data_IF_707414518643
#
_entry.id   IF_707414518643
#
_cell.length_a   1.000
_cell.length_b   1.000
_cell.length_c   1.000
_cell.angle_alpha   90.00
_cell.angle_beta   90.00
_cell.angle_gamma   90.00
#
_symmetry.space_group_name_H-M   'P 1'
#
loop_
_entity.id
_entity.type
_entity.pdbx_description
1 polymer ?
#
# COMPACT_ATOMS: atom_id res chain seq x y z
N UNK A 1 -12.69 -6.02 37.16
CA UNK A 1 -11.57 -6.92 36.75
C UNK A 1 -11.84 -6.99 35.40
N UNK A 2 -11.56 -6.07 34.66
CA UNK A 2 -11.70 -6.38 32.66
C UNK A 2 -10.51 -7.36 32.86
N UNK A 3 -11.55 -7.81 31.68
CA UNK A 3 -11.10 -9.25 31.23
C UNK A 3 -9.97 -8.26 30.11
N UNK A 4 -8.44 -8.33 29.85
CA UNK A 4 -7.67 -7.93 29.13
C UNK A 4 -8.12 -8.27 27.91
N UNK A 5 -8.92 -7.68 26.81
CA UNK A 5 -8.95 -7.93 25.20
C UNK A 5 -8.51 -8.10 24.96
N UNK A 6 -8.88 -8.74 23.64
CA UNK A 6 -7.55 -9.59 22.98
C UNK A 6 -7.06 -9.00 22.11
N UNK A 7 -5.28 -9.19 21.98
CA UNK A 7 -3.96 -8.29 21.07
C UNK A 7 -3.67 -9.62 20.42
N UNK A 8 -2.72 -8.94 19.17
CA UNK A 8 -2.12 -9.91 18.35
C UNK A 8 -0.97 -9.23 18.06
N UNK A 9 0.39 -10.16 18.20
CA UNK A 9 1.73 -9.75 18.54
C UNK A 9 2.00 -10.22 17.48
N UNK A 10 1.46 -11.42 16.44
CA UNK A 10 2.14 -12.48 15.03
C UNK A 10 1.89 -11.51 14.40
N UNK A 11 2.67 -10.79 13.96
CA UNK A 11 2.53 -9.92 12.38
C UNK A 11 2.55 -10.68 10.36
N UNK A 12 3.52 -11.53 11.26
CA UNK A 12 3.35 -12.68 10.16
C UNK A 12 2.35 -13.15 9.68
N UNK A 13 1.23 -13.98 10.54
CA UNK A 13 0.44 -14.51 9.94
C UNK A 13 -0.93 -12.88 9.94
N UNK A 14 -0.83 -12.40 10.36
CA UNK A 14 -1.82 -11.08 10.25
C UNK A 14 -1.41 -11.05 8.44
N UNK A 15 -0.09 -10.86 7.90
CA UNK A 15 0.18 -9.89 6.13
C UNK A 15 -0.10 -11.53 5.28
N UNK A 16 0.55 -12.74 5.78
CA UNK A 16 0.04 -14.04 5.05
C UNK A 16 -1.21 -14.13 4.39
N UNK A 17 -2.10 -14.26 6.11
CA UNK A 17 -3.39 -14.24 5.76
C UNK A 17 -4.47 -13.43 5.32
N UNK A 18 -4.01 -12.11 4.79
CA UNK A 18 -4.37 -10.67 4.09
C UNK A 18 -5.36 -10.75 5.30
N UNK A 19 -5.10 -10.67 6.27
CA UNK A 19 -6.09 -10.22 7.81
C UNK A 19 -6.69 -8.86 7.26
N UNK A 20 -8.26 -8.88 7.31
CA UNK A 20 -9.04 -7.41 7.24
C UNK A 20 -8.88 -6.58 8.15
N UNK A 21 -8.43 -5.43 8.16
CA UNK A 21 -8.01 -4.34 9.60
C UNK A 21 -8.75 -3.29 9.33
N UNK A 22 -8.88 -3.16 10.38
CA UNK A 22 -9.65 -1.58 10.87
C UNK A 22 -8.37 -0.55 10.97
N UNK A 23 -8.53 0.48 10.48
CA UNK A 23 -7.65 1.85 10.98
C UNK A 23 -8.62 2.56 11.42
N UNK A 24 -8.10 2.66 13.12
CA UNK A 24 -8.73 3.70 13.99
C UNK A 24 -7.80 4.98 13.59
N UNK A 25 -6.91 5.35 12.86
CA UNK A 25 -6.35 6.70 12.57
C UNK A 25 -7.48 7.80 12.15
N UNK A 26 -7.27 9.08 12.16
CA UNK A 26 -7.75 9.93 11.62
C UNK A 26 -7.51 9.35 10.16
N UNK A 27 -8.33 10.00 9.12
CA UNK A 27 -8.35 10.03 8.01
C UNK A 27 -6.80 10.21 7.09
N UNK A 28 -6.41 11.84 7.67
CA UNK A 28 -4.66 11.85 7.28
C UNK A 28 -3.64 11.11 7.35
N UNK A 29 -4.30 10.50 8.71
CA UNK A 29 -2.89 9.68 9.08
C UNK A 29 -2.82 7.99 7.53
N UNK A 30 -4.61 7.90 7.23
CA UNK A 30 -4.61 6.93 6.57
C UNK A 30 -4.09 7.11 5.10
N UNK A 31 -4.08 8.53 4.63
CA UNK A 31 -4.02 9.09 3.41
C UNK A 31 -2.56 8.71 3.42
N UNK A 32 -2.08 9.08 4.23
CA UNK A 32 -0.20 8.81 4.65
C UNK A 32 0.28 7.51 4.20
N UNK A 33 -0.16 6.60 4.71
CA UNK A 33 -0.31 5.53 4.49
C UNK A 33 -0.78 4.68 5.26
N UNK A 34 -1.18 3.38 4.56
CA UNK A 34 -2.26 2.33 5.44
C UNK A 34 -1.17 0.92 4.66
N UNK A 35 -1.90 -0.28 5.72
CA UNK A 35 -1.61 -1.44 5.01
C UNK A 35 -2.25 -1.82 3.92
N UNK A 36 -2.49 -2.84 2.76
CA UNK A 36 -3.35 -3.68 2.31
C UNK A 36 -4.60 -4.18 2.86
N UNK A 37 -5.50 -4.99 2.59
CA UNK A 37 -6.87 -5.33 3.19
C UNK A 37 -7.16 -4.29 4.44
N UNK A 38 -6.73 -3.10 4.62
CA UNK A 38 -7.50 -2.63 5.60
C UNK A 38 -8.59 -1.28 5.32
N UNK A 39 -9.54 -1.27 6.00
CA UNK A 39 -10.53 -0.23 5.40
C UNK A 39 -10.61 1.23 6.88
N UNK A 40 -10.53 2.63 6.41
CA UNK A 40 -10.91 3.43 7.54
C UNK A 40 -11.53 3.59 7.94
N UNK A 41 -11.86 3.29 9.25
CA UNK A 41 -12.96 3.70 10.19
C UNK A 41 -12.41 4.49 11.07
N UNK A 42 -12.35 5.54 11.48
CA UNK A 42 -11.94 6.49 11.98
C UNK A 42 -12.58 5.98 13.45
N UNK A 43 -11.89 6.46 14.54
CA UNK A 43 -11.92 6.83 16.04
C UNK A 43 -12.50 8.51 15.76
N UNK A 44 -11.86 9.03 15.24
CA UNK A 44 -11.75 10.58 15.72
C UNK A 44 -11.75 11.31 13.96
N UNK A 45 -12.05 12.61 13.53
CA UNK A 45 -11.84 12.97 12.46
C UNK A 45 -10.49 13.46 12.54
N UNK A 46 -10.49 14.51 11.41
CA UNK A 46 -9.04 15.21 11.51
C UNK A 46 -9.08 16.39 12.46
N UNK A 47 -10.23 16.95 12.36
CA UNK A 47 -10.26 18.44 13.33
C UNK A 47 -10.37 17.63 14.95
N UNK A 48 -11.30 16.75 15.33
CA UNK A 48 -10.83 15.99 16.39
C UNK A 48 -9.70 15.40 16.92
N UNK A 49 -9.46 14.72 16.39
CA UNK A 49 -7.56 14.58 16.40
C UNK A 49 -6.55 15.89 16.44
N UNK A 50 -6.79 16.79 16.26
CA UNK A 50 -6.30 18.03 15.98
C UNK A 50 -6.42 18.84 17.56
N UNK A 51 -7.71 18.82 17.92
CA UNK A 51 -8.52 19.28 19.26
C UNK A 51 -7.80 18.28 20.77
N UNK A 52 -7.84 17.09 20.07
CA UNK A 52 -7.67 16.50 21.83
C UNK A 52 -5.96 16.11 21.86
N UNK A 53 -5.19 16.16 20.34
CA UNK A 53 -4.13 15.79 20.56
C UNK A 53 -3.35 17.51 20.73
N UNK A 54 -4.19 18.58 20.95
CA UNK A 54 -3.78 19.73 21.13
C UNK A 54 -3.75 19.85 23.37
N UNK A 55 -5.21 19.24 23.04
CA UNK A 55 -5.65 19.09 25.06
C UNK A 55 -4.89 18.26 25.66
N UNK A 56 -4.27 17.26 25.19
CA UNK A 56 -2.95 16.30 25.41
C UNK A 56 -2.07 16.47 25.97
N UNK A 57 -1.48 17.55 24.69
CA UNK A 57 0.14 18.33 24.91
C UNK A 57 -0.26 19.11 25.99
N UNK A 58 -1.30 20.03 26.04
CA UNK A 58 -1.58 21.12 27.30
C UNK A 58 -2.07 21.07 28.67
N UNK A 59 -2.41 19.87 28.58
CA UNK A 59 -3.50 19.78 29.69
C UNK A 59 -3.32 17.98 29.95
N UNK A 60 -2.39 16.93 29.33
CA UNK A 60 -2.37 15.94 29.83
C UNK A 60 -3.61 14.91 28.97
N UNK A 61 -3.32 13.80 30.17
CA UNK A 61 -3.95 12.35 29.30
C UNK A 61 -5.35 12.22 29.64
N UNK A 62 -6.11 12.39 31.01
CA UNK A 62 -7.05 12.48 31.54
C UNK A 62 -8.09 13.71 30.39
N UNK A 63 -7.77 14.72 30.71
CA UNK A 63 -9.11 16.11 30.36
C UNK A 63 -8.22 15.61 28.51
N UNK A 64 -7.81 14.92 27.77
CA UNK A 64 -7.66 14.59 26.43
C UNK A 64 -8.70 13.50 26.27
N UNK A 65 -8.99 12.62 27.31
CA UNK A 65 -9.71 11.49 27.14
C UNK A 65 -11.30 12.09 27.70
N UNK A 66 -11.65 12.94 28.44
CA UNK A 66 -12.52 13.49 28.73
C UNK A 66 -13.61 14.47 27.37
N UNK A 67 -12.02 14.80 26.83
CA UNK A 67 -12.52 16.25 25.71
C UNK A 67 -12.86 14.96 24.73
N UNK A 68 -12.14 13.84 24.60
CA UNK A 68 -12.68 12.59 23.43
C UNK A 68 -13.94 11.82 23.49
N UNK A 69 -14.69 11.77 24.99
CA UNK A 69 -15.60 11.51 25.23
C UNK A 69 -16.77 12.54 25.01
N UNK A 70 -16.23 14.08 25.28
CA UNK A 70 -17.22 15.35 24.95
C UNK A 70 -17.90 14.89 23.26
N UNK A 71 -16.74 14.98 22.44
CA UNK A 71 -16.77 15.40 21.08
C UNK A 71 -17.41 13.71 20.62
N UNK A 72 -17.39 12.70 20.61
CA UNK A 72 -17.58 11.46 20.08
C UNK A 72 -18.65 10.86 21.57
N UNK A 73 -20.17 11.16 21.41
CA UNK A 73 -20.45 10.53 21.80
C UNK A 73 -21.93 10.79 20.79
N UNK A 74 -23.37 10.62 21.95
CA UNK A 74 -24.22 10.78 21.19
C UNK A 74 -24.50 9.73 19.80
N UNK A 75 -25.16 10.59 18.89
CA UNK A 75 -25.61 10.08 17.43
C UNK A 75 -23.93 9.86 17.10
N UNK A 76 -23.06 10.67 17.00
CA UNK A 76 -21.88 10.35 16.05
C UNK A 76 -20.93 9.02 16.59
N UNK A 77 -21.28 9.06 18.19
CA UNK A 77 -20.88 7.29 18.57
C UNK A 77 -21.31 6.82 17.96
N UNK A 78 -22.87 6.19 17.91
CA UNK A 78 -23.92 5.61 17.56
C UNK A 78 -23.48 5.28 15.89
N UNK A 79 -22.93 6.04 15.64
CA UNK A 79 -22.74 5.82 13.61
C UNK A 79 -21.12 5.19 13.22
N UNK A 80 -20.16 5.60 14.49
CA UNK A 80 -18.88 5.59 14.75
C UNK A 80 -19.27 3.56 14.84
N UNK A 81 -20.14 3.51 15.95
CA UNK A 81 -19.98 2.23 16.22
C UNK A 81 -20.53 1.17 15.11
N UNK A 82 -21.74 1.46 14.93
CA UNK A 82 -22.53 0.78 13.65
C UNK A 82 -22.05 0.41 12.70
N UNK A 83 -20.84 1.19 12.20
CA UNK A 83 -19.76 1.18 10.70
C UNK A 83 -18.89 0.41 11.40
N UNK A 84 -18.35 0.33 12.42
CA UNK A 84 -17.46 -1.25 12.99
C UNK A 84 -17.94 -2.30 13.30
N UNK A 85 -19.23 -2.16 14.14
CA UNK A 85 -20.48 -3.65 14.23
C UNK A 85 -20.50 -4.36 12.38
N UNK A 86 -20.61 -3.32 11.71
CA UNK A 86 -20.61 -3.85 10.41
C UNK A 86 -19.67 -4.61 9.33
N UNK A 87 -18.79 -3.60 9.61
CA UNK A 87 -17.26 -4.19 8.93
C UNK A 87 -16.94 -5.62 9.69
N UNK A 88 -17.05 -5.67 11.03
CA UNK A 88 -17.13 -7.22 11.86
C UNK A 88 -17.79 -7.91 11.72
N UNK A 89 -19.15 -8.11 11.03
CA UNK A 89 -19.92 -8.66 10.94
C UNK A 89 -19.27 -9.51 9.31
N UNK A 90 -18.96 -8.50 8.46
CA UNK A 90 -18.46 -9.05 7.16
C UNK A 90 -17.14 -9.55 7.41
N UNK A 91 -16.46 -9.19 8.62
CA UNK A 91 -14.77 -9.43 8.57
C UNK A 91 -14.25 -10.04 9.83
N UNK A 92 -15.28 -11.22 10.56
CA UNK A 92 -15.09 -11.74 11.83
C UNK A 92 -14.02 -12.18 12.36
N UNK A 93 -12.96 -12.61 11.37
CA UNK A 93 -11.43 -13.02 11.71
C UNK A 93 -10.42 -11.82 11.93
N UNK A 94 -11.30 -10.49 11.20
CA UNK A 94 -10.51 -9.20 10.79
C UNK A 94 -9.75 -8.47 12.46
N UNK A 95 -8.89 -7.28 12.56
CA UNK A 95 -8.16 -7.11 13.84
C UNK A 95 -8.45 -5.22 13.30
N UNK A 96 -8.51 -4.59 14.49
CA UNK A 96 -8.25 -2.96 14.55
C UNK A 96 -7.11 -2.49 15.16
N UNK A 97 -6.52 -1.30 14.44
CA UNK A 97 -5.15 -0.71 15.28
C UNK A 97 -5.58 0.63 15.03
N UNK A 98 -4.80 1.13 16.17
CA UNK A 98 -4.32 2.84 15.88
C UNK A 98 -2.88 3.09 15.88
N UNK A 99 -2.83 4.17 15.98
CA UNK A 99 -0.87 4.62 15.39
C UNK A 99 -0.08 3.89 16.52
N UNK A 100 -0.32 3.93 17.81
CA UNK A 100 0.40 3.18 18.59
C UNK A 100 0.07 1.69 19.53
N UNK A 101 -1.35 1.42 18.48
CA UNK A 101 -1.89 0.49 19.57
C UNK A 101 -2.74 0.91 21.43
N UNK A 102 -2.20 2.28 21.15
CA UNK A 102 -2.86 2.69 22.80
C UNK A 102 -4.34 2.67 23.01
N UNK A 103 -4.25 4.07 23.66
CA UNK A 103 -5.83 4.45 24.06
C UNK A 103 -7.10 4.58 23.08
N UNK A 104 -6.89 4.88 21.71
CA UNK A 104 -7.64 5.14 20.27
C UNK A 104 -8.22 3.41 20.22
N UNK A 105 -7.16 2.51 19.92
CA UNK A 105 -7.67 1.15 19.72
C UNK A 105 -8.29 0.57 20.97
N UNK A 106 -7.43 0.87 21.74
CA UNK A 106 -8.27 0.10 23.18
C UNK A 106 -9.73 1.02 23.65
N UNK A 107 -10.18 1.85 23.50
CA UNK A 107 -11.13 2.80 23.38
C UNK A 107 -12.11 2.52 21.91
N UNK A 108 -12.04 1.82 21.18
CA UNK A 108 -12.76 1.44 19.79
C UNK A 108 -12.91 -0.08 20.22
N UNK A 109 -11.76 -0.81 20.76
CA UNK A 109 -12.65 -2.28 21.55
C UNK A 109 -13.27 -2.59 22.35
N UNK A 110 -12.93 -1.33 23.53
CA UNK A 110 -14.00 -1.36 24.59
C UNK A 110 -15.39 -0.78 24.12
N UNK A 111 -15.47 0.11 23.57
CA UNK A 111 -17.40 0.18 22.67
C UNK A 111 -17.39 -0.82 21.78
N UNK A 112 -17.20 -1.60 20.76
CA UNK A 112 -17.51 -2.43 20.41
C UNK A 112 -17.61 -3.93 21.36
N UNK A 113 -16.68 -4.20 22.42
CA UNK A 113 -17.55 -5.33 23.03
C UNK A 113 -18.63 -4.68 24.17
N UNK A 114 -18.46 -3.47 24.57
CA UNK A 114 -19.71 -3.12 25.27
C UNK A 114 -21.32 -3.41 24.73
N UNK A 115 -20.87 -3.00 23.29
CA UNK A 115 -22.23 -3.01 23.15
C UNK A 115 -22.84 -4.03 21.74
N UNK A 116 -22.24 -5.45 22.10
CA UNK A 116 -21.97 -6.68 21.20
C UNK A 116 -21.70 -7.59 21.86
N UNK A 117 -20.73 -7.37 22.30
CA UNK A 117 -20.04 -8.61 23.62
C UNK A 117 -18.70 -9.28 22.74
N UNK A 118 -18.42 -8.85 21.36
CA UNK A 118 -17.32 -9.55 20.37
C UNK A 118 -16.31 -8.59 21.24
N UNK A 119 -14.82 -9.69 21.32
CA UNK A 119 -13.65 -9.12 21.93
C UNK A 119 -13.15 -8.95 20.55
N UNK A 120 -13.15 -7.81 19.72
CA UNK A 120 -12.69 -8.26 18.35
C UNK A 120 -11.10 -7.72 18.65
N UNK A 121 -10.00 -8.53 18.50
CA UNK A 121 -8.59 -7.98 18.37
C UNK A 121 -7.91 -7.23 18.19
N UNK A 122 -7.31 -6.26 18.53
CA UNK A 122 -6.47 -4.98 18.16
C UNK A 122 -4.47 -5.55 18.17
N UNK A 123 -3.90 -4.53 17.56
CA UNK A 123 -2.69 -5.07 16.91
C UNK A 123 -2.17 -4.31 17.88
N UNK A 124 -1.37 -5.11 18.96
CA UNK A 124 0.28 -4.62 19.69
C UNK A 124 0.79 -3.74 18.81
N UNK A 125 1.28 -2.49 19.74
CA UNK A 125 2.25 -1.33 19.37
C UNK A 125 1.65 -0.39 17.73
N UNK A 126 0.26 -1.20 17.25
CA UNK A 126 -0.67 -0.21 16.40
C UNK A 126 0.35 -0.75 14.56
N UNK A 127 0.04 0.86 14.20
CA UNK A 127 0.80 0.98 13.18
C UNK A 127 2.05 1.14 13.11
N UNK A 128 2.97 2.08 14.30
CA UNK A 128 3.96 1.64 14.17
C UNK A 128 4.78 0.76 14.15
N UNK A 129 4.11 -0.21 15.13
CA UNK A 129 4.49 -1.64 15.21
C UNK A 129 4.55 -2.62 13.96
N UNK A 130 3.80 -2.50 13.17
CA UNK A 130 3.56 -3.38 11.92
C UNK A 130 4.35 -2.53 10.55
N UNK A 131 4.82 -1.34 10.80
CA UNK A 131 5.11 -0.62 10.03
C UNK A 131 6.80 -1.06 10.12
N UNK A 132 7.78 -0.87 11.69
CA UNK A 132 8.58 -1.30 12.10
C UNK A 132 8.84 -2.80 11.64
N UNK A 133 8.07 -3.55 12.01
CA UNK A 133 8.21 -5.07 11.57
C UNK A 133 8.36 -5.06 10.01
N UNK A 134 7.74 -4.31 9.47
CA UNK A 134 7.86 -4.77 8.17
C UNK A 134 9.01 -4.36 7.01
N UNK A 135 9.22 -2.99 7.70
CA UNK A 135 10.76 -2.44 7.37
C UNK A 135 12.12 -4.01 7.63
N UNK A 136 11.78 -4.08 8.80
CA UNK A 136 13.18 -5.07 9.29
C UNK A 136 12.49 -6.43 8.98
N UNK A 137 11.66 -7.27 8.53
CA UNK A 137 11.33 -7.83 7.56
C UNK A 137 11.91 -7.98 6.07
N UNK A 138 11.94 -6.97 5.18
CA UNK A 138 12.27 -6.61 4.07
C UNK A 138 13.70 -6.67 4.33
N UNK A 139 14.07 -6.34 5.04
CA UNK A 139 16.08 -5.96 5.40
C UNK A 139 16.39 -7.57 5.65
N UNK A 140 15.43 -8.63 6.08
CA UNK A 140 15.90 -10.11 6.95
C UNK A 140 15.77 -10.78 5.73
N UNK A 141 14.50 -10.73 4.91
CA UNK A 141 14.51 -11.54 3.39
C UNK A 141 15.60 -10.94 2.46
N UNK A 142 15.66 -9.92 1.94
CA UNK A 142 16.57 -9.37 1.09
C UNK A 142 17.85 -10.35 1.61
N UNK A 143 18.28 -10.02 2.97
CA UNK A 143 19.56 -10.51 3.49
C UNK A 143 19.62 -12.40 3.07
N UNK A 144 18.71 -13.07 3.14
CA UNK A 144 18.28 -14.44 3.05
C UNK A 144 17.94 -15.18 1.56
N UNK A 145 17.78 -14.17 0.81
CA UNK A 145 16.60 -14.82 -0.64
C UNK A 145 18.37 -14.25 -1.64
N UNK A 146 18.16 -15.09 -2.90
CA UNK A 146 18.75 -14.72 -3.45
C UNK A 146 18.10 -14.14 -4.80
N UNK A 147 18.51 -12.97 -4.89
CA UNK A 147 17.79 -12.04 -6.11
C UNK A 147 17.71 -12.79 -7.73
N UNK A 148 17.07 -12.68 -8.46
CA UNK A 148 17.34 -12.88 -10.13
C UNK A 148 16.86 -11.62 -10.57
N UNK A 149 17.44 -10.85 -11.36
CA UNK A 149 16.90 -9.77 -11.88
C UNK A 149 16.48 -9.98 -13.61
N UNK A 150 15.23 -9.74 -14.35
CA UNK A 150 15.26 -9.56 -15.37
C UNK A 150 15.25 -8.11 -15.94
N UNK A 151 15.81 -8.04 -16.98
CA UNK A 151 16.33 -6.89 -18.05
C UNK A 151 15.49 -7.26 -19.48
N UNK A 152 15.81 -5.97 -20.22
CA UNK A 152 15.40 -6.07 -21.42
C UNK A 152 15.04 -4.76 -22.02
N UNK A 153 15.12 -4.31 -23.62
CA UNK A 153 14.38 -3.40 -23.71
C UNK A 153 12.69 -3.33 -23.75
N UNK A 154 12.02 -2.15 -23.96
CA UNK A 154 11.02 -1.70 -23.93
C UNK A 154 10.58 -2.60 -24.94
N UNK A 155 8.99 -3.38 -24.28
CA UNK A 155 8.22 -4.33 -25.81
C UNK A 155 8.77 -5.59 -25.64
N UNK A 156 10.00 -6.23 -24.87
CA UNK A 156 10.03 -7.63 -24.96
C UNK A 156 9.65 -8.25 -24.36
N UNK A 157 8.70 -7.98 -23.43
CA UNK A 157 7.82 -8.84 -23.22
C UNK A 157 7.95 -9.40 -21.54
N UNK A 158 8.70 -8.17 -20.98
CA UNK A 158 9.63 -8.98 -19.25
C UNK A 158 8.24 -8.69 -18.32
N UNK A 159 6.80 -7.88 -18.54
CA UNK A 159 5.64 -8.61 -17.58
C UNK A 159 5.07 -9.25 -17.87
N UNK A 160 4.78 -9.96 -19.69
CA UNK A 160 4.21 -11.17 -19.86
C UNK A 160 4.98 -12.55 -19.42
N UNK A 161 6.37 -12.25 -19.27
CA UNK A 161 7.70 -13.93 -18.81
C UNK A 161 6.95 -13.41 -17.26
N UNK A 162 7.01 -12.19 -16.80
CA UNK A 162 6.92 -12.65 -15.60
C UNK A 162 5.60 -12.63 -15.15
N UNK A 163 4.41 -12.13 -15.30
CA UNK A 163 2.80 -12.48 -15.03
C UNK A 163 3.23 -14.65 -15.55
N UNK A 164 4.32 -15.23 -15.49
CA UNK A 164 4.22 -16.72 -15.93
C UNK A 164 4.92 -17.59 -14.33
N UNK A 165 5.16 -16.50 -14.11
CA UNK A 165 6.52 -16.83 -12.73
C UNK A 165 5.98 -16.32 -11.70
N UNK A 166 5.65 -17.64 -10.65
CA UNK A 166 5.32 -17.34 -9.38
C UNK A 166 6.34 -16.60 -8.30
N UNK A 167 7.76 -16.93 -8.42
CA UNK A 167 8.84 -16.68 -7.65
C UNK A 167 8.82 -14.89 -8.02
N UNK A 168 7.77 -14.08 -8.18
CA UNK A 168 8.50 -12.76 -8.79
C UNK A 168 7.84 -11.92 -7.39
N UNK A 169 8.64 -10.75 -8.12
CA UNK A 169 8.30 -9.53 -7.11
C UNK A 169 8.45 -8.69 -8.39
N UNK A 170 7.01 -8.08 -8.13
CA UNK A 170 6.85 -7.15 -9.33
C UNK A 170 6.28 -6.03 -8.94
N UNK A 171 7.34 -4.92 -8.92
CA UNK A 171 8.01 -3.57 -8.94
C UNK A 171 7.06 -2.48 -9.35
N UNK A 172 7.06 -2.66 -10.76
CA UNK A 172 5.83 -1.84 -11.63
C UNK A 172 4.44 -2.13 -11.02
N UNK A 173 4.29 -3.31 -11.01
CA UNK A 173 2.41 -3.71 -10.59
C UNK A 173 2.69 -3.01 -9.35
N UNK A 174 3.43 -3.44 -8.13
CA UNK A 174 3.54 -2.76 -6.86
C UNK A 174 3.25 -1.54 -6.76
N UNK A 175 4.39 -0.33 -7.41
CA UNK A 175 4.07 1.05 -7.89
C UNK A 175 3.29 1.67 -8.71
N UNK A 176 2.28 0.95 -9.43
CA UNK A 176 1.23 1.16 -10.27
C UNK A 176 2.22 1.97 -11.61
N UNK A 177 3.32 1.23 -11.96
CA UNK A 177 3.78 1.70 -13.18
C UNK A 177 4.31 0.98 -14.06
N UNK A 178 4.74 1.52 -15.22
CA UNK A 178 5.60 0.40 -16.26
C UNK A 178 6.65 0.69 -16.25
N UNK A 179 8.01 1.23 -15.70
CA UNK A 179 9.24 0.82 -15.45
C UNK A 179 9.74 2.14 -16.86
N UNK A 180 8.80 2.73 -17.52
CA UNK A 180 9.47 3.75 -18.73
C UNK A 180 8.86 5.11 -18.67
N UNK A 181 9.50 5.70 -19.56
CA UNK A 181 9.31 7.25 -19.64
C UNK A 181 8.16 7.66 -20.00
N UNK A 182 7.12 6.69 -20.54
CA UNK A 182 5.56 6.51 -20.44
C UNK A 182 5.42 5.53 -19.56
N UNK A 183 5.22 5.70 -18.27
CA UNK A 183 5.30 4.62 -17.46
C UNK A 183 4.01 5.01 -16.32
N UNK A 184 3.01 5.72 -16.45
CA UNK A 184 2.42 6.49 -16.04
C UNK A 184 1.18 5.57 -15.94
N UNK A 185 0.29 5.14 -15.37
CA UNK A 185 -1.00 4.20 -15.85
C UNK A 185 -2.01 5.50 -15.74
N UNK A 186 -3.42 4.85 -15.60
CA UNK A 186 -4.81 5.11 -15.38
C UNK A 186 -4.79 5.49 -13.77
N UNK A 187 -4.25 5.35 -12.90
CA UNK A 187 -4.89 5.37 -11.57
C UNK A 187 -3.34 6.23 -11.20
N UNK A 188 -3.40 6.88 -10.13
CA UNK A 188 -1.92 6.99 -9.71
C UNK A 188 -1.03 6.66 -9.05
N UNK A 189 0.05 6.51 -8.55
CA UNK A 189 1.04 5.64 -8.19
C UNK A 189 0.95 5.73 -6.69
N UNK A 190 1.10 4.80 -5.81
CA UNK A 190 0.99 4.65 -4.44
C UNK A 190 1.95 5.67 -3.49
N UNK A 191 1.53 5.99 -2.48
CA UNK A 191 2.52 6.88 -1.62
C UNK A 191 3.78 5.77 -1.52
N UNK A 192 4.85 6.58 -0.95
CA UNK A 192 6.08 5.81 -0.68
C UNK A 192 5.58 4.44 0.54
N UNK A 193 4.91 5.49 1.56
CA UNK A 193 4.80 4.50 2.27
C UNK A 193 4.00 3.07 2.40
N UNK A 194 2.68 3.46 1.26
CA UNK A 194 2.45 2.27 0.95
C UNK A 194 3.05 1.39 -0.74
N UNK A 195 3.84 1.92 -1.06
CA UNK A 195 4.62 1.07 -1.38
C UNK A 195 5.22 -0.20 -0.69
N UNK A 196 6.11 0.68 -0.27
CA UNK A 196 7.09 -0.28 0.76
C UNK A 196 6.42 -1.00 1.71
N UNK A 197 4.96 -0.82 2.08
CA UNK A 197 4.03 -1.73 2.52
C UNK A 197 3.80 -2.60 2.03
N UNK A 198 3.50 -2.65 0.63
CA UNK A 198 3.09 -3.94 0.28
C UNK A 198 4.33 -4.57 -0.77
N UNK A 199 5.50 -3.93 -0.84
CA UNK A 199 6.54 -4.91 -1.23
C UNK A 199 7.07 -5.86 -0.40
N UNK A 200 7.12 -5.09 1.10
CA UNK A 200 7.60 -6.03 2.28
C UNK A 200 6.15 -7.16 2.57
N UNK A 201 4.93 -7.20 2.09
CA UNK A 201 4.30 -7.69 2.11
C UNK A 201 4.10 -9.15 1.08
N UNK A 202 4.63 -8.56 0.29
CA UNK A 202 5.22 -9.45 -1.24
C UNK A 202 6.40 -10.90 -0.27
N UNK A 203 6.80 -9.64 0.17
CA UNK A 203 8.60 -10.31 0.16
C UNK A 203 8.18 -11.46 0.98
N UNK A 204 7.30 -11.23 2.52
CA UNK A 204 7.25 -12.25 3.73
C UNK A 204 6.46 -13.32 2.95
N UNK A 205 4.98 -12.98 1.67
CA UNK A 205 4.33 -14.17 1.32
C UNK A 205 5.43 -15.70 0.65
N UNK A 206 6.38 -14.68 0.12
CA UNK A 206 7.57 -15.03 -0.73
C UNK A 206 8.53 -15.70 -0.25
N UNK A 207 8.85 -15.89 1.00
CA UNK A 207 10.31 -16.18 1.92
C UNK A 207 10.47 -17.34 1.76
N UNK A 208 9.49 -18.05 1.51
CA UNK A 208 10.12 -19.81 1.56
C UNK A 208 10.92 -20.12 0.33
N UNK A 209 10.59 -19.09 -0.77
CA UNK A 209 11.11 -19.53 -2.24
C UNK A 209 12.54 -18.31 -1.68
N UNK A 210 13.74 -19.69 -2.19
CA UNK A 210 15.48 -19.11 -2.05
C UNK A 210 15.86 -18.61 -3.58
N UNK A 211 14.98 -18.54 -4.26
CA UNK A 211 15.41 -17.39 -5.26
C UNK A 211 13.92 -16.58 -5.96
N UNK A 212 14.19 -15.54 -5.45
CA UNK A 212 13.14 -14.70 -5.68
C UNK A 212 13.59 -13.35 -7.38
N UNK A 213 12.37 -13.72 -8.25
CA UNK A 213 12.90 -12.80 -9.89
C UNK A 213 12.03 -11.30 -9.04
N UNK A 214 12.73 -10.64 -9.78
CA UNK A 214 12.86 -8.55 -9.76
C UNK A 214 13.01 -8.09 -11.35
N UNK A 215 12.36 -6.78 -11.38
CA UNK A 215 11.88 -6.23 -12.80
C UNK A 215 13.32 -5.47 -12.74
N UNK A 216 14.27 -5.28 -13.44
CA UNK A 216 15.36 -4.26 -13.57
C UNK A 216 15.52 -3.04 -13.62
N UNK A 217 14.87 -2.86 -12.15
CA UNK A 217 14.86 -1.30 -11.96
C UNK A 217 15.53 -0.21 -11.36
N UNK A 218 15.79 0.81 -11.39
CA UNK A 218 17.24 1.98 -11.15
C UNK A 218 16.53 1.99 -9.60
N UNK A 219 17.07 3.30 -9.04
CA UNK A 219 16.16 3.40 -7.75
C UNK A 219 15.22 3.85 -7.33
N UNK A 220 14.27 3.82 -8.41
CA UNK A 220 13.12 4.15 -7.87
C UNK A 220 12.49 3.63 -9.23
N UNK A 221 10.87 3.23 -8.82
CA UNK A 221 9.99 2.93 -9.93
C UNK A 221 8.91 4.46 -10.75
N UNK A 222 9.27 4.74 -10.96
CA UNK A 222 8.68 6.38 -11.49
C UNK A 222 8.92 7.14 -10.32
N UNK A 223 8.20 7.65 -9.68
CA UNK A 223 8.24 8.78 -8.18
C UNK A 223 8.73 8.16 -7.16
N UNK A 224 8.06 6.98 -6.62
CA UNK A 224 8.68 5.87 -5.26
C UNK A 224 9.88 5.38 -5.54
N UNK A 225 10.69 5.04 -4.36
CA UNK A 225 11.94 4.98 -4.34
C UNK A 225 11.95 3.13 -3.74
N UNK A 226 12.84 2.40 -4.44
CA UNK A 226 13.25 1.15 -3.94
C UNK A 226 13.98 1.10 -2.79
N UNK A 227 13.27 0.57 -1.56
CA UNK A 227 14.22 0.31 -0.23
C UNK A 227 15.47 0.24 -0.40
N UNK A 228 16.62 0.45 -0.44
CA UNK A 228 18.11 0.30 -0.32
C UNK A 228 18.70 -1.16 0.04
N UNK A 229 17.96 -1.30 0.76
CA UNK A 229 18.40 -3.38 0.82
C UNK A 229 17.85 -3.93 -0.34
N UNK A 230 16.90 -3.58 -0.98
CA UNK A 230 16.22 -4.46 -1.96
C UNK A 230 17.05 -3.92 -3.08
N UNK A 231 17.57 -1.82 -3.60
CA UNK A 231 18.58 -2.28 -4.51
C UNK A 231 19.32 -2.19 -4.72
N UNK A 232 19.70 -2.75 -3.47
CA UNK A 232 21.83 -2.91 -3.46
C UNK A 232 21.47 -4.53 -3.29
N UNK A 233 21.05 -5.25 -3.70
CA UNK A 233 20.54 -7.22 -3.81
C UNK A 233 20.30 -7.36 -4.89
N UNK A 234 19.79 -6.11 -5.89
CA UNK A 234 19.42 -6.62 -7.31
C UNK A 234 20.07 -5.94 -7.83
N UNK A 235 21.14 -5.06 -7.58
CA UNK A 235 22.13 -4.46 -8.46
C UNK A 235 23.24 -5.72 -8.61
N UNK A 236 23.31 -6.42 -7.68
CA UNK A 236 24.89 -7.12 -7.96
C UNK A 236 23.75 -8.71 -7.80
N UNK A 237 22.21 -8.87 -8.78
CA UNK A 237 21.93 -10.03 -8.84
C UNK A 237 22.06 -10.51 -10.40
N UNK A 238 21.91 -11.86 -10.49
CA UNK A 238 22.56 -12.08 -12.07
C UNK A 238 21.22 -11.84 -12.50
N UNK A 239 21.91 -11.13 -14.01
CA UNK A 239 20.52 -10.42 -14.74
C UNK A 239 20.31 -11.67 -16.02
N UNK A 240 19.29 -11.71 -16.28
CA UNK A 240 18.76 -12.19 -17.48
C UNK A 240 17.85 -11.36 -18.11
N UNK A 241 19.20 -11.50 -19.49
CA UNK A 241 18.65 -10.42 -20.55
C UNK A 241 17.38 -10.73 -21.33
N UNK A 242 16.21 -10.39 -21.12
CA UNK A 242 15.46 -11.02 -22.40
C UNK A 242 15.76 -9.87 -23.42
N UNK A 243 15.75 -10.66 -24.97
CA UNK A 243 15.66 -10.37 -26.06
C UNK A 243 14.00 -10.59 -26.77
N UNK A 244 14.15 -10.05 -27.58
CA UNK A 244 12.82 -9.72 -29.10
C UNK A 244 13.44 -9.04 -30.11
N UNK A 245 12.65 -9.65 -30.91
CA UNK A 245 12.81 -8.76 -32.40
C UNK A 245 12.10 -7.30 -32.27
N UNK A 246 12.47 -6.74 -33.25
CA UNK A 246 11.97 -5.10 -33.26
C UNK A 246 10.42 -5.40 -33.56
N UNK A 247 9.88 -6.46 -34.72
CA UNK A 247 8.52 -6.49 -34.63
C UNK A 247 7.89 -7.22 -33.44
N UNK A 248 8.24 -7.87 -32.57
CA UNK A 248 7.96 -8.58 -31.36
C UNK A 248 7.26 -7.31 -30.23
N UNK A 249 8.47 -6.52 -30.60
CA UNK A 249 8.80 -5.78 -29.51
C UNK A 249 7.86 -4.39 -29.77
N UNK A 250 7.41 -4.23 -31.20
CA UNK A 250 6.38 -3.19 -31.65
C UNK A 250 5.42 -3.40 -31.17
N UNK A 251 4.27 -4.98 -31.56
CA UNK A 251 3.39 -5.46 -30.73
C UNK A 251 3.20 -5.30 -29.64
N UNK A 252 4.27 -5.83 -28.89
CA UNK A 252 3.63 -5.41 -27.19
C UNK A 252 4.02 -4.35 -26.83
N UNK A 253 4.40 -3.46 -27.49
CA UNK A 253 4.54 -2.17 -27.03
C UNK A 253 3.15 -1.16 -27.59
N UNK A 254 2.82 -1.79 -28.61
CA UNK A 254 1.18 -0.96 -29.18
C UNK A 254 0.06 -1.62 -28.51
N UNK A 255 0.05 -3.04 -27.83
CA UNK A 255 -0.87 -3.59 -27.40
C UNK A 255 -1.16 -2.85 -25.88
N UNK A 256 0.29 -2.85 -25.10
CA UNK A 256 0.44 -2.18 -23.55
C UNK A 256 0.33 -0.83 -23.99
N UNK A 257 1.20 0.27 -24.70
CA UNK A 257 0.78 1.37 -24.43
C UNK A 257 -0.34 2.56 -25.20
N UNK A 258 -1.05 1.68 -26.54
CA UNK A 258 -1.96 2.15 -27.45
C UNK A 258 -3.24 1.51 -27.03
N UNK A 259 -3.45 -0.15 -26.99
CA UNK A 259 -4.64 -0.67 -27.71
C UNK A 259 -5.19 -0.99 -26.04
N UNK A 260 -4.77 -1.48 -25.16
CA UNK A 260 -5.16 -2.04 -23.47
C UNK A 260 -5.12 -0.36 -22.69
N UNK A 261 -4.62 0.26 -22.83
CA UNK A 261 -4.53 2.08 -21.96
C UNK A 261 -5.39 2.58 -22.73
N UNK A 262 -6.00 2.52 -23.69
CA UNK A 262 -7.28 3.30 -24.10
C UNK A 262 -8.52 2.69 -23.84
N UNK A 263 -8.43 1.06 -24.00
CA UNK A 263 -9.49 0.64 -23.30
C UNK A 263 -9.70 1.16 -21.77
N UNK A 264 -8.29 1.27 -21.12
CA UNK A 264 -8.40 1.16 -19.66
C UNK A 264 -9.30 2.46 -19.19
N UNK A 265 -8.75 3.66 -19.97
CA UNK A 265 -9.15 5.02 -20.26
C UNK A 265 -11.26 5.14 -20.52
N UNK A 266 -11.04 4.54 -21.55
CA UNK A 266 -12.51 4.31 -21.94
C UNK A 266 -13.51 3.80 -20.76
N UNK A 267 -13.04 2.68 -20.09
CA UNK A 267 -13.55 1.90 -19.08
C UNK A 267 -13.97 2.14 -17.64
N UNK A 268 -12.88 3.64 -17.58
CA UNK A 268 -12.64 4.16 -16.07
C UNK A 268 -14.18 5.42 -16.68
N UNK A 269 -13.99 5.75 -17.94
CA UNK A 269 -14.85 7.05 -17.94
C UNK A 269 -15.14 6.76 -19.28
N UNK A 270 -16.44 6.40 -19.62
CA UNK A 270 -16.72 6.04 -20.58
C UNK A 270 -17.62 6.90 -21.48
N UNK A 271 -17.67 8.77 -21.12
CA UNK A 271 -17.71 10.20 -21.78
C UNK A 271 -16.48 10.53 -22.28
N UNK A 272 -15.34 10.84 -21.09
CA UNK A 272 -14.64 11.29 -21.40
C UNK A 272 -12.99 10.85 -21.85
N UNK A 273 -12.89 9.54 -21.85
CA UNK A 273 -12.55 8.26 -21.66
C UNK A 273 -11.03 8.21 -23.00
N UNK A 274 -11.04 8.69 -24.32
CA UNK A 274 -10.33 8.81 -25.71
C UNK A 274 -9.82 10.06 -25.12
N UNK A 275 -10.52 11.50 -24.57
CA UNK A 275 -10.24 12.59 -24.64
C UNK A 275 -8.58 12.32 -23.50
N UNK A 276 -9.18 11.28 -22.33
CA UNK A 276 -8.21 11.26 -21.09
C UNK A 276 -6.74 10.79 -21.75
N UNK A 277 -6.84 9.76 -22.18
CA UNK A 277 -6.06 9.41 -23.31
C UNK A 277 -5.05 9.79 -24.10
N UNK A 278 -5.81 11.13 -24.75
CA UNK A 278 -5.29 11.57 -25.49
C UNK A 278 -4.61 12.86 -24.69
N UNK A 279 -4.77 12.96 -23.84
CA UNK A 279 -4.22 14.07 -22.70
C UNK A 279 -2.99 13.70 -22.50
N UNK A 280 -3.63 12.58 -22.20
CA UNK A 280 -2.22 11.50 -21.33
C UNK A 280 -0.92 11.45 -22.43
N UNK A 281 -0.67 11.42 -23.55
CA UNK A 281 0.10 11.02 -24.11
C UNK A 281 0.68 12.44 -24.87
N UNK A 282 -0.20 13.63 -24.87
CA UNK A 282 0.10 14.84 -24.55
C UNK A 282 1.15 15.14 -24.10
N UNK A 283 0.64 15.17 -22.70
CA UNK A 283 1.91 15.78 -21.23
C UNK A 283 2.75 14.80 -21.48
N UNK A 284 2.74 13.20 -21.88
CA UNK A 284 3.81 12.59 -21.90
C UNK A 284 5.11 12.92 -22.90
N UNK A 285 4.03 13.36 -23.94
CA UNK A 285 5.48 13.89 -25.06
C UNK A 285 6.30 15.36 -24.39
N UNK A 286 4.92 16.36 -24.03
CA UNK A 286 6.05 17.00 -23.28
C UNK A 286 6.95 17.17 -22.50
N UNK A 287 6.91 15.85 -21.36
CA UNK A 287 7.64 15.49 -20.64
C UNK A 287 9.42 15.14 -20.82
N UNK A 288 9.18 14.66 -22.03
CA UNK A 288 10.42 13.71 -22.63
C UNK A 288 11.01 15.01 -24.59
N UNK A 289 10.25 16.40 -24.24
CA UNK A 289 11.03 17.14 -25.26
C UNK A 289 12.30 17.04 -25.07
N UNK A 290 12.54 17.69 -23.76
CA UNK A 290 13.98 18.03 -23.78
C UNK A 290 15.26 16.90 -23.99
N UNK A 291 14.56 15.89 -23.90
CA UNK A 291 15.26 14.17 -24.15
C UNK A 291 15.51 13.74 -25.84
N UNK A 292 14.20 14.56 -26.39
CA UNK A 292 14.23 14.29 -28.04
C UNK A 292 15.43 14.98 -28.85
N UNK A 293 15.76 15.98 -27.91
CA UNK A 293 17.11 17.00 -28.64
C UNK A 293 16.25 18.23 -28.97
N UNK A 294 16.46 19.01 -28.85
CA UNK A 294 16.20 20.47 -28.93
C UNK A 294 17.66 20.78 -30.46
N UNK A 295 17.52 20.25 -31.66
CA UNK A 295 18.29 20.74 -33.21
C UNK A 295 17.47 21.94 -32.70
N UNK A 296 17.82 23.31 -32.54
CA UNK A 296 17.85 24.84 -32.76
C UNK A 296 18.14 25.36 -33.87
#
# INVERSE_FOLDING_TARGET
>A
MSSELTQIADFTQLFVGDTPLIDTRAPIEFDQGAFPFTQSLPLMSDSERELIGTCYKNKGQEQAVALGHELVQGEVKQARLDTWLEFIKNNPNGALYCFRGGMRSQITQQWIYEASGINYPRIKGGYKALRRFLIDETDRIMNTITPIVIGGQTGCGKTLLLDTLKDTIDLEGLANHRGSAFGNTTTPQPTQINFENALAIELIKKQACSHLVFEDEGSNVGTVHIPQCVQHKTTQAELVLLEASVEERLKVSMDAYVINMRQDFITQDPVNGFDNFSNYWLRSLEKIQRRLGLER
#
